data_IF_827086370707
#
_entry.id   IF_827086370707
#
_cell.length_a   1.000
_cell.length_b   1.000
_cell.length_c   1.000
_cell.angle_alpha   90.00
_cell.angle_beta   90.00
_cell.angle_gamma   90.00
#
_symmetry.space_group_name_H-M   'P 1'
#
loop_
_entity.id
_entity.type
_entity.pdbx_description
1 polymer ?
#
# COMPACT_ATOMS: atom_id res chain seq x y z
N UNK A 1 23.23 -4.18 0.04
CA UNK A 1 22.79 -3.93 1.98
C UNK A 1 21.48 -3.09 1.84
N UNK A 2 20.84 -2.48 0.56
CA UNK A 2 19.48 -2.31 0.67
C UNK A 2 18.62 -2.68 0.79
N UNK A 3 18.22 -4.75 0.26
CA UNK A 3 18.06 -5.16 -0.14
C UNK A 3 16.79 -5.74 1.31
N UNK A 4 17.93 -5.32 2.45
CA UNK A 4 17.46 -5.77 3.97
C UNK A 4 16.65 -4.61 4.90
N UNK A 5 16.41 -3.48 4.14
CA UNK A 5 15.96 -2.12 4.64
C UNK A 5 14.55 -2.73 4.23
N UNK A 6 13.90 -2.83 3.08
CA UNK A 6 13.13 -3.07 2.27
C UNK A 6 11.88 -3.68 2.84
N UNK A 7 12.27 -4.89 3.34
CA UNK A 7 11.08 -5.82 4.77
C UNK A 7 11.40 -5.34 5.85
N UNK A 8 12.30 -4.95 6.31
CA UNK A 8 12.80 -4.40 8.07
C UNK A 8 11.25 -2.81 7.63
N UNK A 9 11.04 -2.30 6.75
CA UNK A 9 10.24 -0.92 6.55
C UNK A 9 8.87 -1.76 6.28
N UNK A 10 8.91 -2.25 5.57
CA UNK A 10 7.41 -3.22 5.57
C UNK A 10 6.90 -3.85 6.26
N UNK A 11 7.40 -4.66 7.15
CA UNK A 11 6.97 -4.93 8.14
C UNK A 11 6.49 -4.26 9.54
N UNK A 12 7.38 -2.56 9.42
CA UNK A 12 7.14 -2.01 10.73
C UNK A 12 5.75 -1.20 9.75
N UNK A 13 5.08 -0.69 8.34
CA UNK A 13 4.00 -0.60 8.13
C UNK A 13 2.63 -1.70 8.12
N UNK A 14 3.31 -2.70 8.12
CA UNK A 14 2.73 -3.02 8.20
C UNK A 14 1.84 -3.70 9.90
N UNK A 15 2.66 -3.31 10.87
CA UNK A 15 2.41 -3.20 12.26
C UNK A 15 2.07 -2.07 12.22
N UNK A 16 1.83 -0.80 11.63
CA UNK A 16 1.31 0.69 11.15
C UNK A 16 -0.55 0.53 10.92
N UNK A 17 -1.14 -0.63 10.43
CA UNK A 17 -2.04 -1.04 9.98
C UNK A 17 -2.77 -2.06 11.41
N UNK A 18 -1.74 -2.39 12.34
CA UNK A 18 -2.50 -3.39 13.45
C UNK A 18 -2.98 -2.22 14.47
N UNK A 19 -3.77 -1.47 14.19
CA UNK A 19 -3.70 -0.46 15.28
C UNK A 19 -5.72 0.18 15.45
N UNK A 20 -5.77 0.12 14.31
CA UNK A 20 -7.62 1.00 14.28
C UNK A 20 -7.87 0.31 13.09
N UNK A 21 -9.55 0.32 13.24
CA UNK A 21 -10.47 0.20 12.18
C UNK A 21 -10.06 1.43 10.87
N UNK A 22 -9.86 0.70 9.96
CA UNK A 22 -8.76 1.62 8.43
C UNK A 22 -10.42 1.87 7.89
N UNK A 23 -10.38 3.21 7.18
CA UNK A 23 -11.66 3.67 6.45
C UNK A 23 -11.05 2.61 5.01
N UNK A 24 -12.32 2.91 4.18
CA UNK A 24 -12.53 2.21 3.11
C UNK A 24 -10.98 2.89 2.15
N UNK A 25 -10.74 4.15 2.36
CA UNK A 25 -10.31 4.65 1.53
C UNK A 25 -8.63 4.22 1.54
N UNK A 26 -8.32 4.33 3.03
CA UNK A 26 -6.83 3.78 3.98
C UNK A 26 -7.12 2.79 2.84
N UNK A 27 -7.94 1.87 3.48
CA UNK A 27 -7.82 0.30 3.13
C UNK A 27 -7.50 0.19 1.35
N UNK A 28 -8.09 0.97 0.40
CA UNK A 28 -8.52 1.06 -0.97
C UNK A 28 -6.94 1.28 -1.20
N UNK A 29 -6.14 2.56 -0.20
CA UNK A 29 -4.54 3.07 -0.83
C UNK A 29 -3.63 2.31 -0.32
N UNK A 30 -3.78 1.18 0.88
CA UNK A 30 -2.87 0.68 1.25
C UNK A 30 -2.89 -0.91 0.24
N UNK A 31 -4.17 -1.64 -0.10
CA UNK A 31 -4.05 -2.28 -1.14
C UNK A 31 -3.57 -2.19 -2.59
N UNK A 32 -4.16 -0.79 -2.97
CA UNK A 32 -3.62 -0.22 -4.09
C UNK A 32 -2.22 0.05 -4.25
N UNK A 33 -1.45 0.96 -3.21
CA UNK A 33 -0.40 1.19 -3.08
C UNK A 33 0.67 -0.13 -3.13
N UNK A 34 0.05 -1.28 -1.93
CA UNK A 34 0.99 -2.17 -1.87
C UNK A 34 1.31 -2.93 -3.41
N UNK A 35 -0.30 -3.79 -3.57
CA UNK A 35 -0.04 -4.05 -5.28
C UNK A 35 0.70 -3.26 -6.65
N UNK A 36 0.15 -1.84 -6.26
CA UNK A 36 1.24 -1.29 -7.39
C UNK A 36 2.60 -0.85 -7.22
N UNK A 37 3.14 -0.93 -5.94
CA UNK A 37 4.56 -0.90 -5.71
C UNK A 37 5.53 -2.22 -6.41
N UNK A 38 4.59 -3.62 -5.93
CA UNK A 38 4.77 -4.70 -5.79
C UNK A 38 5.43 -5.08 -7.30
N UNK A 39 4.24 -4.50 -8.44
CA UNK A 39 4.19 -4.41 -9.38
C UNK A 39 4.55 -3.82 -10.28
N UNK A 40 5.34 -2.91 -9.80
CA UNK A 40 6.63 -1.42 -10.55
C UNK A 40 7.71 -1.98 -10.35
N UNK A 41 7.85 -2.97 -8.92
CA UNK A 41 9.18 -3.39 -8.45
C UNK A 41 9.92 -4.31 -9.57
N UNK A 42 8.49 -5.32 -10.13
CA UNK A 42 9.11 -6.18 -10.88
C UNK A 42 8.84 -5.83 -12.42
N UNK A 43 7.66 -4.91 -12.81
CA UNK A 43 8.36 -4.75 -14.53
C UNK A 43 9.46 -3.69 -14.37
N UNK A 44 9.45 -2.54 -13.40
CA UNK A 44 10.55 -1.77 -13.53
C UNK A 44 12.03 -2.06 -13.50
N UNK A 45 11.94 -3.20 -12.48
CA UNK A 45 13.10 -4.15 -12.32
C UNK A 45 14.27 -2.94 -10.88
N UNK A 46 13.66 -1.98 -10.47
CA UNK A 46 14.32 -0.85 -9.56
C UNK A 46 13.27 -0.58 -8.45
N UNK A 47 13.87 0.16 -7.85
CA UNK A 47 13.11 1.43 -6.93
C UNK A 47 12.41 2.33 -7.48
N UNK A 48 12.86 2.74 -8.66
CA UNK A 48 11.86 4.08 -9.28
C UNK A 48 10.36 3.54 -9.82
N UNK A 49 10.74 2.37 -10.62
CA UNK A 49 9.12 1.35 -10.57
C UNK A 49 8.04 1.46 -9.49
N UNK A 50 8.89 0.71 -8.07
CA UNK A 50 7.97 0.76 -7.23
C UNK A 50 7.75 1.94 -6.55
N UNK A 51 8.33 2.75 -6.50
CA UNK A 51 7.54 4.21 -6.13
C UNK A 51 6.58 4.68 -6.66
N UNK A 52 6.73 4.65 -8.34
CA UNK A 52 5.78 5.47 -9.16
C UNK A 52 4.99 4.36 -9.32
N UNK A 53 4.53 2.91 -9.25
CA UNK A 53 3.68 2.10 -8.91
C UNK A 53 3.12 2.12 -8.05
N UNK A 54 3.98 2.13 -6.74
CA UNK A 54 3.00 2.62 -5.27
C UNK A 54 2.24 3.90 -4.94
N UNK A 55 3.08 5.04 -5.91
CA UNK A 55 2.35 6.21 -5.54
C UNK A 55 1.30 5.69 -6.67
N UNK A 56 0.98 5.58 -7.63
CA UNK A 56 -0.36 5.63 -8.62
C UNK A 56 -1.06 4.43 -7.93
N UNK A 57 -0.48 3.27 -7.82
CA UNK A 57 -1.60 2.33 -7.24
C UNK A 57 -2.29 2.81 -5.95
N UNK A 58 -1.77 3.28 -4.53
CA UNK A 58 -2.43 4.19 -3.90
C UNK A 58 -3.14 5.38 -4.23
N UNK A 59 -2.90 6.22 -5.19
CA UNK A 59 -3.90 7.26 -5.73
C UNK A 59 -5.34 6.34 -5.65
N UNK A 60 -5.22 5.70 -7.15
CA UNK A 60 -5.85 4.98 -7.86
C UNK A 60 -6.46 4.15 -6.15
N UNK A 61 -6.53 3.62 -5.69
CA UNK A 61 -6.94 2.86 -4.22
C UNK A 61 -7.70 4.36 -3.38
N UNK A 62 -7.02 5.14 -3.18
CA UNK A 62 -7.60 6.03 -2.44
C UNK A 62 -9.33 6.36 -3.32
N UNK A 63 -9.52 6.36 -4.59
CA UNK A 63 -10.10 6.71 -5.20
C UNK A 63 -11.21 5.84 -5.52
N UNK A 64 -10.81 4.61 -5.71
CA UNK A 64 -11.91 3.25 -5.87
C UNK A 64 -12.14 2.95 -4.71
N UNK A 65 -11.42 2.75 -3.40
CA UNK A 65 -11.41 2.07 -2.10
C UNK A 65 -12.66 2.22 -1.39
N UNK A 66 -13.25 3.59 -1.36
CA UNK A 66 -14.89 3.60 -0.81
C UNK A 66 -15.84 2.80 -2.06
N UNK A 67 -15.65 2.33 -2.98
CA UNK A 67 -16.08 1.33 -3.78
C UNK A 67 -16.33 -0.42 -3.57
N UNK A 68 -14.84 -0.49 -3.09
CA UNK A 68 -14.75 -1.97 -2.96
C UNK A 68 -15.26 -2.25 -1.22
N UNK A 69 -14.43 -1.69 -0.65
CA UNK A 69 -13.98 -1.53 0.75
C UNK A 69 -15.18 -1.24 1.39
N UNK A 70 -15.69 -1.52 2.59
CA UNK A 70 -16.62 -1.14 3.75
C UNK A 70 -15.96 -0.62 4.72
N UNK A 71 -16.27 0.50 5.47
CA UNK A 71 -15.61 1.40 6.91
C UNK A 71 -15.95 0.41 7.69
N UNK A 72 -14.59 -0.39 8.55
CA UNK A 72 -14.63 -1.05 10.00
C UNK A 72 -15.05 0.01 10.93
N UNK A 73 -15.93 -0.76 11.58
CA UNK A 73 -16.93 -0.25 12.73
C UNK A 73 -15.79 0.10 13.62
N UNK A 74 -15.47 1.34 14.13
CA UNK A 74 -14.60 1.62 14.88
C UNK A 74 -14.90 1.10 16.56
N UNK A 75 -14.32 0.24 16.63
CA UNK A 75 -14.32 -0.51 18.03
C UNK A 75 -13.89 0.42 19.41
#
# INVERSE_FOLDING_TARGET
>A
MTRLLAPTLAFSLLLAGCGGGLSAREKGAIAGGGIGAATGAIIGGDATGAVVGGAVGAAGGVLVGPSIFKDDPKK
#
